data_IF_960474821257
#
_entry.id   IF_960474821257
#
_cell.length_a   1.000
_cell.length_b   1.000
_cell.length_c   1.000
_cell.angle_alpha   90.00
_cell.angle_beta   90.00
_cell.angle_gamma   90.00
#
_symmetry.space_group_name_H-M   'P 1'
#
loop_
_entity.id
_entity.type
_entity.pdbx_description
1 polymer ?
#
# COMPACT_ATOMS: atom_id res chain seq x y z
N UNK A 1 -15.52 14.64 -20.14
CA UNK A 1 -14.68 13.62 -19.95
C UNK A 1 -13.19 13.90 -19.47
N UNK A 2 -12.38 15.40 -20.22
CA UNK A 2 -11.22 15.52 -19.67
C UNK A 2 -10.97 15.12 -17.81
N UNK A 3 -12.02 16.05 -17.15
CA UNK A 3 -11.99 16.08 -15.89
C UNK A 3 -12.27 15.22 -15.09
N UNK A 4 -12.76 13.64 -15.49
CA UNK A 4 -12.69 12.36 -14.85
C UNK A 4 -11.30 12.17 -14.99
N UNK A 5 -11.02 12.00 -15.86
CA UNK A 5 -9.70 11.39 -16.02
C UNK A 5 -8.64 11.61 -15.25
N UNK A 6 -8.35 13.16 -14.99
CA UNK A 6 -7.52 13.79 -14.12
C UNK A 6 -7.75 13.04 -13.01
N UNK A 7 -8.89 13.32 -12.33
CA UNK A 7 -9.87 12.76 -11.24
C UNK A 7 -8.81 11.10 -11.09
N UNK A 8 -9.36 10.33 -11.86
CA UNK A 8 -9.31 8.76 -11.79
C UNK A 8 -7.83 8.50 -11.97
N UNK A 9 -6.57 9.61 -12.54
CA UNK A 9 -5.23 9.66 -12.65
C UNK A 9 -4.64 9.91 -11.27
N UNK A 10 -5.32 10.73 -10.56
CA UNK A 10 -4.90 11.11 -9.45
C UNK A 10 -4.99 10.20 -8.02
N UNK A 11 -6.27 9.58 -8.06
CA UNK A 11 -6.86 8.49 -7.59
C UNK A 11 -5.67 7.06 -7.65
N UNK A 12 -5.55 6.83 -8.28
CA UNK A 12 -4.28 5.91 -9.00
C UNK A 12 -2.90 6.15 -8.63
N UNK A 13 -2.43 7.44 -8.57
CA UNK A 13 -1.22 8.04 -8.09
C UNK A 13 -1.28 8.11 -6.58
N UNK A 14 -2.61 8.39 -5.52
CA UNK A 14 -2.48 8.44 -4.64
C UNK A 14 -2.30 7.00 -3.90
N UNK A 15 -3.26 5.76 -4.57
CA UNK A 15 -3.31 4.34 -4.40
C UNK A 15 -1.86 4.30 -4.34
N UNK A 16 -1.09 4.27 -5.40
CA UNK A 16 0.27 3.87 -5.29
C UNK A 16 1.49 4.39 -4.32
N UNK A 17 0.88 5.45 -3.91
CA UNK A 17 1.32 6.55 -3.49
C UNK A 17 1.53 5.60 -2.12
N UNK A 18 0.13 5.41 -1.76
CA UNK A 18 -0.44 4.40 -0.26
C UNK A 18 0.34 3.14 -0.20
N UNK A 19 0.79 2.49 -1.23
CA UNK A 19 1.50 1.25 -1.08
C UNK A 19 2.72 1.30 -1.36
N UNK A 20 3.56 2.27 -1.55
CA UNK A 20 4.88 2.05 -1.57
C UNK A 20 5.14 2.75 -0.25
N UNK A 21 4.28 3.85 0.49
CA UNK A 21 4.54 3.94 2.25
C UNK A 21 4.10 2.59 2.79
N UNK A 22 3.31 1.73 2.48
CA UNK A 22 3.34 0.49 3.24
C UNK A 22 4.93 -0.20 2.68
N UNK A 23 5.20 -0.23 1.91
CA UNK A 23 6.54 -1.31 1.14
C UNK A 23 7.78 -0.43 1.69
N UNK A 24 7.35 0.83 1.74
CA UNK A 24 9.44 1.35 2.93
C UNK A 24 8.60 1.52 3.80
N UNK A 25 7.50 1.41 4.51
CA UNK A 25 7.09 1.16 5.70
C UNK A 25 7.59 0.18 6.36
N UNK A 26 6.94 -0.87 5.77
CA UNK A 26 7.35 -2.38 6.17
C UNK A 26 8.70 -2.50 6.65
N UNK A 27 9.77 -1.82 5.53
CA UNK A 27 11.57 -2.20 5.84
C UNK A 27 11.60 -1.21 6.92
N UNK A 28 10.45 0.20 7.38
CA UNK A 28 11.58 0.80 8.44
C UNK A 28 11.05 0.13 9.95
N UNK A 29 9.85 0.12 10.02
CA UNK A 29 8.84 -1.20 10.48
C UNK A 29 10.04 -2.65 11.75
N UNK A 30 10.17 -3.64 10.38
CA UNK A 30 10.44 -4.40 10.51
C UNK A 30 11.65 -4.81 12.01
N UNK A 31 12.74 -3.97 12.55
CA UNK A 31 13.46 -3.71 13.34
C UNK A 31 12.74 -4.08 14.72
N UNK A 32 11.14 -3.19 14.89
CA UNK A 32 10.60 -3.28 15.52
C UNK A 32 9.97 -4.76 15.64
N UNK A 33 8.87 -5.06 14.91
CA UNK A 33 8.86 -6.55 14.27
C UNK A 33 9.13 -7.44 15.16
N UNK A 34 10.52 -7.57 14.90
CA UNK A 34 11.64 -8.58 15.30
C UNK A 34 11.51 -8.72 16.93
N UNK A 35 11.61 -7.58 18.06
CA UNK A 35 10.96 -7.25 19.18
C UNK A 35 9.71 -7.92 19.53
N UNK A 36 8.98 -6.76 18.79
CA UNK A 36 7.42 -7.30 19.26
C UNK A 36 6.80 -8.95 18.89
N UNK A 37 7.20 -9.21 18.23
CA UNK A 37 7.00 -10.66 17.48
C UNK A 37 7.57 -11.45 18.24
N UNK A 38 8.77 -11.16 18.88
CA UNK A 38 9.64 -11.86 19.27
C UNK A 38 10.15 -12.71 18.20
N UNK A 39 10.68 -12.62 16.82
CA UNK A 39 10.98 -13.43 16.16
C UNK A 39 12.15 -14.05 16.12
N UNK A 40 12.98 -13.44 16.82
CA UNK A 40 14.42 -14.33 17.29
C UNK A 40 14.25 -15.50 17.98
N UNK A 41 12.85 -15.80 18.40
CA UNK A 41 12.36 -17.21 19.40
C UNK A 41 12.49 -18.28 18.24
N UNK A 42 11.96 -17.87 17.59
CA UNK A 42 11.48 -18.68 15.89
C UNK A 42 12.67 -19.49 15.21
N UNK A 43 13.90 -18.53 15.21
CA UNK A 43 14.97 -19.50 14.90
C UNK A 43 15.75 -18.76 15.27
N UNK A 44 17.41 -19.81 15.10
CA UNK A 44 18.22 -19.48 15.60
C UNK A 44 19.37 -18.74 15.48
N UNK A 45 19.24 -17.56 14.75
CA UNK A 45 20.12 -16.86 14.03
C UNK A 45 19.63 -15.38 15.19
N UNK A 46 20.90 -14.36 15.01
CA UNK A 46 20.91 -13.13 15.40
C UNK A 46 19.82 -12.14 15.22
N UNK A 47 19.34 -11.33 15.83
CA UNK A 47 18.59 -10.12 15.15
C UNK A 47 19.37 -9.51 14.32
N UNK A 48 20.78 -9.14 14.15
CA UNK A 48 21.23 -8.62 13.13
C UNK A 48 21.30 -9.10 12.05
N UNK A 49 21.52 -10.44 11.85
CA UNK A 49 21.42 -11.43 10.78
C UNK A 49 19.95 -11.78 10.20
N UNK A 50 18.94 -11.67 11.32
CA UNK A 50 17.51 -11.46 10.38
C UNK A 50 17.14 -9.95 9.67
N UNK A 51 17.68 -9.26 10.14
CA UNK A 51 18.00 -7.57 9.66
C UNK A 51 18.74 -7.58 8.31
N UNK A 52 19.73 -8.14 8.45
CA UNK A 52 20.43 -8.70 7.10
C UNK A 52 19.81 -9.37 5.71
N UNK A 53 19.23 -10.43 6.09
CA UNK A 53 18.05 -11.50 5.05
C UNK A 53 17.45 -10.30 5.21
N UNK A 54 16.65 -9.76 5.90
CA UNK A 54 15.34 -8.97 5.47
C UNK A 54 16.34 -8.08 4.09
N UNK A 55 17.33 -7.05 4.70
CA UNK A 55 17.25 -6.07 4.00
C UNK A 55 17.68 -7.14 2.78
N UNK A 56 18.43 -7.47 2.24
CA UNK A 56 19.13 -8.56 1.00
C UNK A 56 17.25 -8.81 0.36
N UNK A 57 16.10 -9.35 1.19
CA UNK A 57 14.55 -9.71 0.65
C UNK A 57 14.26 -8.07 -0.36
N UNK A 58 14.10 -6.99 1.14
CA UNK A 58 13.71 -5.56 0.36
C UNK A 58 14.64 -5.28 -0.62
N UNK A 59 15.72 -5.02 -1.03
CA UNK A 59 16.62 -4.84 -1.67
C UNK A 59 16.49 -5.63 -3.10
N UNK A 60 15.92 -6.83 -3.03
CA UNK A 60 15.88 -7.67 -4.11
C UNK A 60 14.06 -6.97 -4.60
N UNK A 61 13.05 -6.87 -3.80
CA UNK A 61 11.69 -6.13 -4.10
C UNK A 61 11.69 -5.07 -4.51
N UNK A 62 12.69 -4.29 -4.19
CA UNK A 62 12.74 -2.69 -4.55
C UNK A 62 13.50 -2.42 -5.55
N UNK A 63 14.74 -2.91 -6.15
CA UNK A 63 15.52 -2.90 -6.85
C UNK A 63 15.24 -3.43 -8.01
N UNK A 64 15.19 -2.75 -9.26
CA UNK A 64 14.67 -3.19 -10.66
C UNK A 64 16.33 -4.15 -10.87
N UNK A 65 17.40 -3.93 -10.44
CA UNK A 65 18.71 -3.99 -11.27
C UNK A 65 19.08 -5.23 -10.30
N UNK A 66 18.03 -5.75 -9.24
CA UNK A 66 18.63 -6.96 -8.46
C UNK A 66 17.86 -8.07 -9.01
N UNK A 67 18.51 -9.04 -9.57
CA UNK A 67 18.08 -10.55 -10.71
C UNK A 67 17.94 -11.32 -10.07
N UNK A 68 18.51 -11.41 -9.06
CA UNK A 68 18.37 -12.71 -7.71
C UNK A 68 18.66 -12.47 -6.41
N UNK A 69 17.30 -13.40 -6.01
CA UNK A 69 17.30 -13.19 -4.17
C UNK A 69 17.80 -14.70 -3.76
N UNK A 70 19.03 -14.28 -3.33
CA UNK A 70 19.77 -15.23 -2.06
C UNK A 70 19.62 -14.41 -0.88
N UNK A 71 19.33 -15.21 0.21
CA UNK A 71 19.31 -14.62 1.35
C UNK A 71 20.38 -15.85 2.44
N UNK A 72 21.23 -15.05 3.06
CA UNK A 72 22.15 -15.65 3.42
C UNK A 72 21.67 -17.19 4.85
N UNK A 73 20.50 -16.67 5.43
CA UNK A 73 20.11 -17.65 6.26
C UNK A 73 19.01 -18.37 6.04
N UNK A 74 18.34 -18.33 4.86
CA UNK A 74 16.92 -18.21 4.75
C UNK A 74 17.06 -19.72 3.27
N UNK A 75 17.07 -20.42 2.89
CA UNK A 75 16.72 -21.04 1.94
C UNK A 75 15.66 -20.82 1.48
N UNK A 76 15.48 -21.09 -0.21
CA UNK A 76 13.91 -21.01 -0.86
C UNK A 76 13.97 -21.95 -1.21
N UNK A 77 13.02 -22.28 -1.69
CA UNK A 77 12.32 -23.28 -2.98
C UNK A 77 12.35 -22.67 -4.44
N UNK A 78 12.21 -23.11 -5.16
CA UNK A 78 12.26 -22.73 -6.42
C UNK A 78 10.28 -21.96 -6.69
N UNK A 79 9.67 -22.63 -6.16
CA UNK A 79 8.25 -21.95 -5.66
C UNK A 79 8.71 -20.99 -4.50
N UNK A 80 9.08 -20.98 -3.92
CA UNK A 80 8.91 -19.71 -3.14
C UNK A 80 10.11 -18.25 -3.96
N UNK A 81 10.73 -18.75 -4.28
CA UNK A 81 11.77 -17.42 -5.05
C UNK A 81 10.50 -17.17 -6.35
N UNK A 82 9.65 -18.15 -6.96
CA UNK A 82 8.65 -17.56 -8.19
C UNK A 82 7.85 -16.88 -7.23
N UNK A 83 7.20 -17.30 -6.13
CA UNK A 83 6.66 -16.29 -5.52
C UNK A 83 6.53 -14.83 -4.93
N UNK A 84 8.37 -14.62 -4.36
CA UNK A 84 8.91 -13.07 -4.39
C UNK A 84 9.32 -12.95 -5.64
N UNK A 85 9.37 -13.16 -6.89
CA UNK A 85 9.60 -12.96 -8.14
C UNK A 85 7.90 -11.84 -8.68
N UNK A 86 7.51 -12.84 -8.40
CA UNK A 86 5.63 -12.30 -8.89
C UNK A 86 5.51 -10.89 -8.04
N UNK A 87 5.90 -11.26 -6.46
CA UNK A 87 5.41 -10.05 -5.34
C UNK A 87 6.38 -9.06 -6.21
N UNK A 88 7.82 -9.04 -6.30
CA UNK A 88 8.76 -7.85 -7.23
C UNK A 88 8.15 -7.12 -8.55
N UNK A 89 7.15 -8.21 -9.54
CA UNK A 89 6.54 -7.04 -10.04
C UNK A 89 5.50 -6.27 -9.96
N UNK A 90 4.86 -6.84 -8.55
CA UNK A 90 3.96 -5.96 -7.95
C UNK A 90 4.47 -4.54 -7.48
N UNK A 91 5.60 -4.78 -6.74
CA UNK A 91 6.51 -3.56 -6.46
C UNK A 91 6.66 -2.82 -7.55
N UNK A 92 7.23 -2.88 -8.66
CA UNK A 92 7.57 -2.05 -9.40
C UNK A 92 6.52 -1.60 -10.56
N UNK A 93 5.07 -2.44 -10.60
CA UNK A 93 4.42 -1.82 -11.09
C UNK A 93 3.49 -0.34 -10.18
N UNK A 94 3.66 -0.75 -8.87
CA UNK A 94 3.39 0.54 -7.84
C UNK A 94 4.15 1.94 -8.20
N UNK A 95 5.45 1.71 -8.17
CA UNK A 95 6.67 2.16 -8.23
C UNK A 95 6.47 3.29 -10.12
N UNK A 96 6.33 2.05 -11.11
CA UNK A 96 5.95 2.79 -12.24
C UNK A 96 4.76 3.44 -12.17
N UNK A 97 3.52 3.57 -11.67
CA UNK A 97 2.54 3.84 -12.02
C UNK A 97 2.98 5.54 -10.83
N UNK A 98 3.33 5.43 -9.87
CA UNK A 98 3.72 6.35 -9.01
C UNK A 98 4.47 7.53 -10.05
N UNK A 99 5.27 7.43 -10.51
CA UNK A 99 6.16 7.80 -10.99
C UNK A 99 5.92 8.49 -12.27
N UNK A 100 5.22 7.73 -13.41
CA UNK A 100 4.22 7.76 -14.22
C UNK A 100 3.15 9.22 -14.26
N UNK A 101 2.38 8.73 -13.01
CA UNK A 101 1.51 9.92 -12.82
C UNK A 101 1.66 11.21 -12.12
N UNK A 102 2.88 11.13 -11.31
CA UNK A 102 2.99 11.97 -10.19
C UNK A 102 2.64 13.72 -10.97
N UNK A 103 3.49 13.69 -12.23
CA UNK A 103 3.68 15.14 -12.91
C UNK A 103 2.30 15.35 -13.56
N UNK A 104 1.20 14.82 -13.90
CA UNK A 104 -0.30 15.09 -13.98
C UNK A 104 -1.00 15.01 -12.96
N UNK A 105 -0.95 14.01 -11.89
CA UNK A 105 -1.96 14.50 -10.68
C UNK A 105 -1.26 15.67 -9.87
N UNK A 106 -0.01 16.14 -9.81
CA UNK A 106 0.74 16.98 -8.99
C UNK A 106 -0.06 18.40 -9.77
N UNK A 107 0.08 18.51 -11.21
CA UNK A 107 -0.50 19.56 -11.77
C UNK A 107 -1.88 19.76 -11.94
N UNK A 108 -2.83 18.25 -11.35
CA UNK A 108 -4.32 18.61 -11.55
C UNK A 108 -4.46 18.80 -9.80
N UNK A 109 -3.54 18.30 -9.27
CA UNK A 109 -4.09 19.07 -7.42
C UNK A 109 -3.82 20.51 -7.48
N UNK A 110 -2.61 21.20 -7.55
CA UNK A 110 -1.94 22.39 -7.70
C UNK A 110 -3.16 23.28 -8.27
N UNK A 111 -3.71 23.06 -9.74
CA UNK A 111 -4.72 23.72 -10.16
C UNK A 111 -5.92 23.67 -9.96
N UNK A 112 -6.62 22.47 -9.00
CA UNK A 112 -7.89 22.44 -8.57
C UNK A 112 -8.20 23.53 -7.12
N UNK A 113 -6.81 23.04 -6.61
CA UNK A 113 -6.63 23.80 -5.32
C UNK A 113 -6.44 25.37 -5.41
N UNK A 114 -6.05 25.93 -6.02
CA UNK A 114 -5.79 27.86 -6.52
C UNK A 114 -6.95 28.45 -7.20
N UNK A 115 -7.69 27.29 -8.15
CA UNK A 115 -8.98 27.53 -8.56
C UNK A 115 -10.16 26.92 -7.66
N UNK A 116 -9.82 27.13 -6.06
CA UNK A 116 -11.11 26.67 -5.42
C UNK A 116 -12.11 25.79 -6.03
N UNK A 117 -11.50 24.48 -6.78
CA UNK A 117 -12.45 23.79 -8.08
C UNK A 117 -12.24 22.41 -7.37
N UNK A 118 -11.91 22.24 -6.25
CA UNK A 118 -11.82 20.31 -5.71
C UNK A 118 -13.25 19.65 -5.52
N UNK A 119 -13.98 20.79 -4.88
CA UNK A 119 -15.78 20.38 -4.61
C UNK A 119 -16.06 19.71 -5.59
N UNK A 120 -15.89 20.32 -7.30
CA UNK A 120 -16.48 18.95 -8.43
C UNK A 120 -16.03 17.57 -8.37
N UNK A 121 -14.87 17.46 -7.78
CA UNK A 121 -14.38 15.83 -7.50
C UNK A 121 -14.90 14.96 -5.64
N UNK A 122 -15.67 15.79 -5.33
CA UNK A 122 -15.92 15.56 -4.07
C UNK A 122 -16.59 14.28 -4.07
N UNK A 123 -17.64 13.64 -5.16
CA UNK A 123 -18.12 13.06 -5.20
C UNK A 123 -17.30 11.87 -4.88
N UNK A 124 -16.31 11.43 -6.06
CA UNK A 124 -15.24 10.22 -6.28
C UNK A 124 -14.65 10.65 -5.17
N UNK A 125 -14.13 11.48 -4.82
CA UNK A 125 -12.87 11.27 -3.56
C UNK A 125 -13.86 10.64 -2.24
N UNK A 126 -14.68 11.03 -2.09
CA UNK A 126 -15.40 10.13 -1.15
C UNK A 126 -16.22 8.59 -0.95
N UNK A 127 -16.47 8.82 -2.53
CA UNK A 127 -16.37 7.26 -2.73
C UNK A 127 -15.07 6.62 -2.90
N UNK A 128 -13.77 7.21 -2.93
CA UNK A 128 -13.03 6.32 -3.15
C UNK A 128 -12.08 5.96 -1.64
N UNK A 129 -12.43 6.90 -0.64
CA UNK A 129 -12.66 6.81 0.56
C UNK A 129 -13.38 5.64 1.50
N UNK A 130 -14.55 5.80 0.76
CA UNK A 130 -14.94 4.56 1.75
C UNK A 130 -14.85 3.30 1.05
N UNK A 131 -14.29 2.82 0.34
CA UNK A 131 -13.93 0.99 -0.40
C UNK A 131 -12.86 0.86 0.61
N UNK A 132 -11.52 1.59 0.87
CA UNK A 132 -11.15 0.53 1.90
C UNK A 132 -11.17 0.06 3.63
N UNK A 133 -12.20 1.31 3.66
CA UNK A 133 -12.67 1.05 4.73
C UNK A 133 -13.60 -0.36 4.60
N UNK A 134 -14.52 -0.34 3.62
CA UNK A 134 -14.88 -1.65 3.42
C UNK A 134 -14.88 -2.63 3.28
N UNK A 135 -13.02 -2.68 2.73
CA UNK A 135 -12.28 -3.90 2.76
C UNK A 135 -11.67 -4.11 4.18
N UNK A 136 -10.97 -2.81 4.69
CA UNK A 136 -10.72 -3.03 6.34
C UNK A 136 -11.41 -4.09 7.63
N UNK A 137 -13.14 -3.24 7.21
CA UNK A 137 -13.95 -4.09 7.82
C UNK A 137 -14.45 -5.56 7.96
N UNK A 138 -14.06 -5.67 6.18
CA UNK A 138 -14.44 -7.18 6.10
C UNK A 138 -13.19 -7.96 6.55
N UNK A 139 -12.26 -7.71 6.46
CA UNK A 139 -11.40 -8.19 6.61
C UNK A 139 -11.40 -8.44 8.22
N UNK A 140 -11.42 -7.60 9.74
CA UNK A 140 -12.01 -7.38 10.70
C UNK A 140 -12.92 -8.62 10.69
N UNK A 141 -13.78 -8.49 9.71
CA UNK A 141 -15.05 -9.71 10.39
C UNK A 141 -14.91 -11.61 10.05
N UNK A 142 -13.90 -11.22 8.93
CA UNK A 142 -13.54 -12.56 8.53
C UNK A 142 -12.02 -13.07 8.99
N UNK A 143 -11.34 -12.52 9.79
CA UNK A 143 -10.08 -12.73 10.45
C UNK A 143 -9.16 -12.43 9.43
N UNK A 144 -7.60 -12.06 10.01
CA UNK A 144 -6.72 -11.36 9.20
C UNK A 144 -6.78 -12.45 8.28
N UNK A 145 -6.12 -13.90 8.76
CA UNK A 145 -5.54 -14.99 7.97
C UNK A 145 -6.22 -15.18 6.45
N UNK A 146 -7.94 -15.30 6.88
CA UNK A 146 -8.63 -15.75 5.61
C UNK A 146 -8.83 -14.90 5.22
N UNK A 147 -8.58 -13.08 4.77
CA UNK A 147 -8.28 -11.87 4.08
C UNK A 147 -6.95 -12.29 3.63
N UNK A 148 -5.69 -12.45 4.25
CA UNK A 148 -4.75 -12.62 3.50
C UNK A 148 -4.49 -13.78 2.80
N UNK A 149 -5.32 -14.48 2.88
CA UNK A 149 -6.08 -16.08 1.75
C UNK A 149 -6.13 -15.29 0.57
N UNK A 150 -7.63 -14.40 0.50
CA UNK A 150 -8.47 -13.86 -0.26
C UNK A 150 -7.14 -13.32 -1.05
N UNK A 151 -6.48 -12.18 -0.26
CA UNK A 151 -5.35 -10.95 -1.16
C UNK A 151 -4.29 -12.21 -1.74
N UNK A 152 -4.09 -13.18 -1.60
CA UNK A 152 -2.98 -14.00 -2.04
C UNK A 152 -3.97 -14.53 -3.78
N UNK A 153 -5.32 -14.82 -3.20
CA UNK A 153 -6.01 -15.96 -4.42
C UNK A 153 -6.57 -14.61 -5.38
N UNK A 154 -6.91 -12.92 -4.92
CA UNK A 154 -7.03 -12.24 -5.77
C UNK A 154 -5.82 -11.82 -6.62
N UNK A 155 -4.20 -11.45 -6.14
CA UNK A 155 -3.53 -10.94 -6.90
C UNK A 155 -2.59 -12.02 -7.91
N UNK A 156 -2.70 -13.50 -7.08
CA UNK A 156 -2.11 -14.44 -8.16
C UNK A 156 -3.32 -16.10 -8.48
N UNK A 157 -4.04 -15.33 -8.94
CA UNK A 157 -4.93 -16.02 -9.21
C UNK A 157 -5.08 -17.41 -9.91
N UNK A 158 -5.18 -18.41 -9.92
CA UNK A 158 -5.15 -20.37 -9.97
C UNK A 158 -3.05 -20.08 -10.08
N UNK A 159 -2.53 -19.43 -8.95
CA UNK A 159 -1.07 -19.90 -8.33
C UNK A 159 -1.25 -20.34 -7.18
N UNK A 160 -0.04 -21.21 -6.71
CA UNK A 160 -0.39 -21.90 -5.12
C UNK A 160 0.98 -21.26 -4.64
N UNK A 161 2.56 -20.75 -5.53
CA UNK A 161 3.39 -20.71 -5.32
C UNK A 161 3.84 -19.88 -3.74
N UNK A 162 2.40 -18.98 -3.54
CA UNK A 162 2.64 -18.55 -1.86
C UNK A 162 2.40 -18.99 -0.87
N UNK A 163 1.85 -20.67 -0.87
CA UNK A 163 2.11 -21.18 -0.09
C UNK A 163 3.44 -22.18 0.23
N UNK A 164 4.26 -21.73 0.95
CA UNK A 164 5.52 -21.47 1.70
C UNK A 164 5.50 -23.00 2.58
N UNK A 165 6.16 -23.92 2.35
CA UNK A 165 6.60 -25.03 3.15
C UNK A 165 7.61 -24.62 4.26
N UNK A 166 6.99 -24.70 5.33
CA UNK A 166 8.70 -24.65 6.72
C UNK A 166 9.81 -24.79 6.45
N UNK A 167 9.46 -26.11 5.52
CA UNK A 167 10.82 -27.01 5.87
C UNK A 167 12.00 -26.43 4.83
N UNK A 168 11.57 -26.22 3.43
CA UNK A 168 12.29 -25.35 2.52
C UNK A 168 11.89 -23.91 2.31
N UNK A 169 10.86 -23.18 2.91
CA UNK A 169 11.05 -21.96 3.00
C UNK A 169 10.94 -21.01 3.99
N UNK A 170 11.51 -21.58 4.97
CA UNK A 170 11.93 -21.51 6.64
C UNK A 170 11.26 -19.81 6.83
N UNK A 171 11.79 -18.88 5.51
CA UNK A 171 11.80 -17.39 5.81
C UNK A 171 10.22 -16.95 6.42
N UNK A 172 8.82 -18.03 6.25
CA UNK A 172 7.96 -17.46 7.14
C UNK A 172 7.79 -17.73 8.43
N UNK A 173 8.84 -17.98 8.68
CA UNK A 173 8.91 -18.05 10.87
C UNK A 173 9.40 -16.46 10.94
N UNK A 174 9.83 -15.89 10.11
CA UNK A 174 9.86 -14.38 10.17
C UNK A 174 9.61 -13.34 9.60
N UNK A 175 8.63 -13.28 8.72
CA UNK A 175 7.62 -13.03 8.24
C UNK A 175 5.98 -13.14 8.05
N UNK A 176 6.01 -13.62 9.63
CA UNK A 176 4.53 -14.25 10.29
C UNK A 176 3.40 -13.14 9.40
N UNK A 177 2.11 -13.69 9.51
CA UNK A 177 0.86 -13.16 9.24
C UNK A 177 0.80 -11.56 9.96
N UNK A 178 1.17 -11.30 11.30
CA UNK A 178 0.96 -10.57 11.76
C UNK A 178 1.53 -9.18 11.08
N UNK A 179 2.58 -9.21 10.92
CA UNK A 179 3.78 -8.66 10.44
C UNK A 179 3.31 -7.76 9.21
N UNK A 180 2.13 -8.67 7.96
CA UNK A 180 1.83 -8.40 7.18
C UNK A 180 0.21 -7.69 7.60
N UNK A 181 -0.06 -7.97 8.76
CA UNK A 181 -1.00 -6.98 8.92
C UNK A 181 -0.64 -5.52 9.51
N UNK A 182 0.28 -5.11 10.45
CA UNK A 182 0.82 -4.05 10.37
C UNK A 182 0.86 -3.09 9.11
N UNK A 183 1.48 -3.90 7.93
CA UNK A 183 1.78 -3.42 6.79
C UNK A 183 0.20 -2.43 6.28
N UNK A 184 -0.83 -3.97 5.90
CA UNK A 184 -1.83 -3.41 6.06
C UNK A 184 -2.28 -1.98 6.46
N UNK A 185 -2.24 -2.46 7.82
CA UNK A 185 -2.49 -1.01 8.25
C UNK A 185 -2.15 0.23 8.51
N UNK A 186 -0.61 0.13 7.45
CA UNK A 186 0.19 1.30 7.66
C UNK A 186 -0.61 1.89 5.68
N UNK A 187 -0.62 1.08 5.00
CA UNK A 187 -1.93 1.20 3.85
C UNK A 187 -2.75 1.67 3.91
N UNK A 188 -3.70 1.10 4.69
CA UNK A 188 -5.17 1.77 5.02
C UNK A 188 -5.06 3.56 6.05
N UNK A 189 -4.01 3.13 6.81
CA UNK A 189 -3.53 4.66 7.44
C UNK A 189 -3.35 5.84 6.41
N UNK A 190 -2.84 5.47 5.53
CA UNK A 190 -2.18 6.39 4.76
C UNK A 190 -2.86 6.84 3.73
N UNK A 191 -3.66 5.92 3.16
CA UNK A 191 -4.59 5.91 2.34
C UNK A 191 -5.40 7.07 2.21
N UNK A 192 -6.26 6.53 3.93
CA UNK A 192 -7.48 7.38 4.40
C UNK A 192 -7.02 8.75 4.75
N UNK A 193 -6.14 9.09 5.51
CA UNK A 193 -5.32 10.47 5.43
C UNK A 193 -5.45 10.95 4.48
N UNK A 194 -5.08 10.46 3.11
CA UNK A 194 -4.67 11.45 1.59
C UNK A 194 -6.14 11.86 1.12
N UNK A 195 -7.15 10.40 1.38
CA UNK A 195 -8.34 10.69 0.26
C UNK A 195 -9.36 11.85 1.85
N UNK A 196 -9.45 11.38 3.13
CA UNK A 196 -9.89 12.31 3.79
C UNK A 196 -9.22 14.36 3.70
N UNK A 197 -8.38 13.93 4.31
CA UNK A 197 -7.62 15.31 3.75
C UNK A 197 -8.04 16.20 2.14
N UNK A 198 -8.28 15.26 1.41
CA UNK A 198 -8.91 16.07 -0.23
C UNK A 198 -10.50 16.16 -0.11
N UNK A 199 -10.92 15.54 0.41
CA UNK A 199 -12.77 15.48 0.95
C UNK A 199 -12.86 16.21 1.77
N UNK A 200 -12.21 16.70 2.36
CA UNK A 200 -12.44 17.69 4.05
C UNK A 200 -12.17 19.40 3.38
N UNK A 201 -10.76 19.14 2.10
CA UNK A 201 -11.10 20.27 1.57
C UNK A 201 -11.66 20.86 0.74
N UNK A 202 -12.31 19.82 0.01
CA UNK A 202 -13.13 20.03 -1.35
C UNK A 202 -14.79 20.31 -0.77
N UNK A 203 -15.11 19.93 0.69
CA UNK A 203 -16.15 20.27 1.52
C UNK A 203 -15.65 21.76 1.87
N UNK A 204 -15.36 22.42 2.49
CA UNK A 204 -14.27 23.45 3.03
C UNK A 204 -14.63 24.37 1.48
N UNK A 205 -14.04 24.39 0.55
CA UNK A 205 -14.54 25.04 -0.88
C UNK A 205 -15.73 25.22 -1.25
N UNK A 206 -16.78 23.92 -1.24
CA UNK A 206 -18.17 23.82 -1.47
C UNK A 206 -19.15 24.85 -0.47
N UNK A 207 -19.04 24.78 1.04
CA UNK A 207 -19.51 25.63 1.63
C UNK A 207 -19.31 27.07 1.62
N UNK A 208 -17.90 27.72 1.28
CA UNK A 208 -17.68 29.29 0.84
C UNK A 208 -17.97 29.69 -0.18
N UNK A 209 -18.61 28.56 -1.14
CA UNK A 209 -18.80 29.24 -2.60
C UNK A 209 -20.50 29.27 -2.02
N UNK A 210 -21.55 28.61 -1.61
CA UNK A 210 -22.72 28.21 -1.16
C UNK A 210 -22.71 30.29 0.17
N UNK A 211 -21.85 30.03 0.31
CA UNK A 211 -22.03 31.11 1.79
C UNK A 211 -21.98 32.88 0.63
N UNK A 212 -21.12 32.59 -0.30
CA UNK A 212 -21.01 34.11 -0.93
C UNK A 212 -22.08 33.62 -1.60
N UNK A 213 -22.94 32.93 -2.35
CA UNK A 213 -23.98 32.96 -3.26
C UNK A 213 -24.76 34.11 -2.48
N UNK A 214 -25.92 32.64 -1.29
CA UNK A 214 -26.36 33.55 -0.44
C UNK A 214 -26.23 35.16 -0.03
N UNK A 215 -24.97 35.54 0.30
CA UNK A 215 -24.33 37.09 0.21
C UNK A 215 -24.49 37.99 -0.63
N UNK A 216 -24.89 37.32 -2.11
CA UNK A 216 -25.16 37.77 -3.13
C UNK A 216 -26.44 38.08 -3.40
N UNK A 217 -27.16 37.26 -3.08
CA UNK A 217 -28.95 36.93 -3.42
C UNK A 217 -29.39 37.90 -2.25
N UNK A 218 -28.98 38.39 -1.26
CA UNK A 218 -29.21 39.30 -0.40
C UNK A 218 -28.94 40.81 -0.35
N UNK A 219 -28.26 40.94 -1.96
CA UNK A 219 -28.22 42.49 -1.51
C UNK A 219 -28.38 42.78 -3.35
#
# INVERSE_FOLDING_TARGET
MKNRIWTFSTWLWLLSFAVLVAIYGAWLIYPLEIDWLKLTLQVTITKDDLLKNFNVLMTYLTNPLSHTLAMPDFPSSASGLKHFGDVKHLFHLAQAVFVILLYPSWRFLKNSRAKKSLFLHQRTFTFAAFLPIVIAVAGLLIGFDQFFTLFHEALFPGDSSWLFNPATDPIIWVLPEEYFMHCFIIFFVAYEVMMLSLVATARKQLNHRLKNNERKDEK
#
